data_IF_217558206813
#
_entry.id   IF_217558206813
#
_cell.length_a   1.000
_cell.length_b   1.000
_cell.length_c   1.000
_cell.angle_alpha   90.00
_cell.angle_beta   90.00
_cell.angle_gamma   90.00
#
_symmetry.space_group_name_H-M   'P 1'
#
loop_
_entity.id
_entity.type
_entity.pdbx_description
1 polymer ?
#
# COMPACT_ATOMS: atom_id res chain seq x y z
N UNK A 1 4.89 5.31 5.34
CA UNK A 1 3.73 4.27 4.68
C UNK A 1 4.23 2.75 4.35
N UNK A 2 4.94 2.66 3.43
CA UNK A 2 5.31 1.30 3.16
C UNK A 2 6.17 0.39 4.37
N UNK A 3 6.97 1.08 4.72
CA UNK A 3 8.33 0.94 6.04
C UNK A 3 7.10 0.42 7.30
N UNK A 4 5.97 0.85 7.51
CA UNK A 4 5.11 1.05 8.80
C UNK A 4 3.85 -0.56 8.33
N UNK A 5 3.95 -0.81 7.47
CA UNK A 5 3.19 -1.70 6.78
C UNK A 5 4.19 -3.08 6.71
N UNK A 6 5.30 -2.53 6.56
CA UNK A 6 6.18 -4.05 5.77
C UNK A 6 5.73 -5.11 7.22
N UNK A 7 6.37 -4.51 8.48
CA UNK A 7 7.05 -5.35 9.70
C UNK A 7 5.18 -5.81 9.86
N UNK A 8 4.07 -5.76 9.84
CA UNK A 8 2.75 -6.24 10.02
C UNK A 8 2.73 -7.36 8.82
N UNK A 9 2.99 -7.41 7.47
CA UNK A 9 2.81 -7.97 6.54
C UNK A 9 4.07 -8.96 6.83
N UNK A 10 5.07 -8.86 6.83
CA UNK A 10 5.91 -10.09 6.96
C UNK A 10 5.72 -10.38 8.09
N UNK A 11 5.61 -10.36 9.72
CA UNK A 11 5.13 -11.42 10.48
C UNK A 11 3.96 -11.81 10.05
N UNK A 12 2.29 -11.24 9.19
CA UNK A 12 1.51 -12.28 8.92
C UNK A 12 2.30 -14.15 7.58
N UNK A 13 2.59 -13.39 6.96
CA UNK A 13 3.80 -14.26 5.65
C UNK A 13 4.53 -15.07 6.81
N UNK A 14 5.21 -14.87 7.66
CA UNK A 14 6.12 -15.97 8.87
C UNK A 14 5.30 -16.85 9.40
N UNK A 15 3.61 -16.14 10.35
CA UNK A 15 3.11 -16.39 11.06
C UNK A 15 2.30 -17.82 9.97
N UNK A 16 1.73 -17.22 9.22
CA UNK A 16 1.22 -18.51 8.36
C UNK A 16 1.95 -18.98 7.23
N UNK A 17 2.87 -19.22 6.88
CA UNK A 17 3.98 -19.98 6.55
C UNK A 17 4.57 -20.75 7.47
N UNK A 18 4.28 -20.59 8.76
CA UNK A 18 4.60 -21.98 9.38
C UNK A 18 3.34 -22.41 9.78
N UNK A 19 2.13 -22.02 10.44
CA UNK A 19 0.90 -22.51 10.01
C UNK A 19 0.61 -23.58 8.85
N UNK A 20 0.68 -22.65 7.89
CA UNK A 20 0.90 -23.46 6.46
C UNK A 20 1.27 -25.33 6.33
N UNK A 21 2.62 -24.98 6.73
CA UNK A 21 3.42 -26.07 7.26
C UNK A 21 2.66 -26.96 8.18
N UNK A 22 2.20 -26.51 9.22
CA UNK A 22 1.89 -27.57 10.34
C UNK A 22 0.24 -28.25 9.94
N UNK A 23 -0.57 -27.20 9.31
CA UNK A 23 -2.19 -27.77 9.38
C UNK A 23 -2.37 -28.28 7.75
N UNK A 24 -1.81 -27.31 6.77
CA UNK A 24 -2.16 -27.69 5.40
C UNK A 24 -1.26 -28.30 4.04
N UNK A 25 -0.34 -29.03 4.86
CA UNK A 25 0.51 -30.27 4.00
C UNK A 25 1.51 -29.03 3.25
N UNK A 26 2.18 -28.02 3.60
CA UNK A 26 2.97 -27.05 3.32
C UNK A 26 2.48 -26.16 2.39
N UNK A 27 4.15 -25.16 2.24
CA UNK A 27 3.62 -24.32 0.82
C UNK A 27 3.31 -25.17 -0.42
N UNK A 28 3.58 -26.18 -0.82
CA UNK A 28 3.44 -26.81 -2.23
C UNK A 28 1.77 -26.88 -1.97
N UNK A 29 0.89 -27.16 -1.17
CA UNK A 29 -0.81 -27.03 -1.31
C UNK A 29 -1.11 -26.16 -1.48
N UNK A 30 -1.06 -24.73 -1.02
CA UNK A 30 -1.01 -23.57 -0.91
C UNK A 30 -0.92 -23.11 -2.76
N UNK A 31 0.33 -23.71 -3.17
CA UNK A 31 0.35 -23.22 -4.42
C UNK A 31 -0.55 -23.75 -5.87
N UNK A 32 -0.74 -25.31 -5.12
CA UNK A 32 -1.82 -26.08 -6.07
C UNK A 32 -2.79 -25.54 -6.35
N UNK A 33 -3.57 -25.47 -4.96
CA UNK A 33 -5.13 -25.10 -4.91
C UNK A 33 -4.77 -23.32 -5.69
N UNK A 34 -3.81 -22.63 -5.52
CA UNK A 34 -4.13 -21.88 -6.46
C UNK A 34 -3.71 -21.68 -7.55
N UNK A 35 -3.39 -22.55 -7.97
CA UNK A 35 -3.45 -23.45 -9.44
C UNK A 35 -4.41 -23.78 -10.21
N UNK A 36 -5.10 -24.64 -9.33
CA UNK A 36 -6.51 -24.89 -9.54
C UNK A 36 -7.55 -24.15 -9.26
N UNK A 37 -7.23 -22.98 -8.17
CA UNK A 37 -8.21 -21.74 -8.79
C UNK A 37 -8.08 -21.27 -9.60
N UNK A 38 -7.35 -21.24 -10.75
CA UNK A 38 -6.78 -20.33 -11.74
C UNK A 38 -6.91 -18.70 -11.77
N UNK A 39 -6.11 -18.76 -10.00
CA UNK A 39 -5.32 -17.46 -9.55
C UNK A 39 -3.85 -17.34 -9.73
N UNK A 40 -3.46 -18.21 -9.95
CA UNK A 40 -1.70 -17.93 -10.31
C UNK A 40 -1.37 -17.95 -12.19
N UNK A 41 -1.47 -16.35 -12.88
CA UNK A 41 -1.50 -16.46 -14.22
C UNK A 41 -0.08 -15.81 -14.49
N UNK A 42 1.05 -16.41 -14.13
CA UNK A 42 2.30 -15.74 -14.16
C UNK A 42 2.59 -15.23 -15.71
N UNK A 43 1.98 -15.10 -16.84
CA UNK A 43 2.61 -15.03 -18.28
C UNK A 43 1.45 -14.92 -19.19
N UNK A 44 0.59 -13.88 -18.52
CA UNK A 44 -0.62 -13.30 -19.61
C UNK A 44 -0.30 -12.87 -20.54
N UNK A 45 0.34 -13.01 -22.22
CA UNK A 45 0.97 -12.15 -22.88
C UNK A 45 -0.32 -12.06 -24.15
N UNK A 46 -1.30 -11.48 -23.68
CA UNK A 46 -2.30 -10.80 -24.43
C UNK A 46 -2.13 -9.46 -24.95
N UNK A 47 -2.71 -8.65 -25.58
CA UNK A 47 -2.45 -7.27 -26.32
C UNK A 47 -3.97 -7.00 -25.91
N UNK A 48 -4.83 -7.60 -25.87
CA UNK A 48 -6.55 -7.54 -25.64
C UNK A 48 -6.39 -6.18 -24.08
N UNK A 49 -6.71 -5.15 -24.90
CA UNK A 49 -6.56 -3.80 -23.86
C UNK A 49 -7.85 -4.21 -22.58
N UNK A 50 -8.82 -5.34 -23.07
CA UNK A 50 -10.00 -5.23 -22.31
C UNK A 50 -9.68 -5.92 -20.27
N UNK A 51 -8.15 -7.36 -21.18
CA UNK A 51 -7.87 -7.88 -19.76
C UNK A 51 -7.17 -6.81 -18.62
N UNK A 52 -7.73 -6.79 -17.87
CA UNK A 52 -7.18 -6.00 -16.92
C UNK A 52 -5.88 -6.20 -16.39
N UNK A 53 -5.14 -7.40 -16.30
CA UNK A 53 -3.97 -8.18 -16.36
C UNK A 53 -2.94 -9.02 -16.70
N UNK A 54 -2.31 -8.06 -17.68
CA UNK A 54 -1.29 -8.30 -18.65
C UNK A 54 0.27 -8.54 -18.22
N UNK A 55 0.97 -8.74 -18.96
CA UNK A 55 2.55 -8.44 -18.76
C UNK A 55 2.95 -6.99 -18.98
N UNK A 56 2.29 -6.65 -20.22
CA UNK A 56 2.26 -5.43 -20.34
C UNK A 56 1.70 -4.21 -19.69
N UNK A 57 0.76 -4.72 -18.97
CA UNK A 57 -0.16 -3.42 -17.80
C UNK A 57 0.85 -4.14 -17.16
N UNK A 58 1.71 -4.59 -16.23
CA UNK A 58 2.41 -4.75 -15.50
C UNK A 58 3.80 -4.42 -15.87
N UNK A 59 4.35 -4.01 -17.04
CA UNK A 59 5.63 -3.45 -16.78
C UNK A 59 5.31 -1.82 -17.29
N UNK A 60 4.93 -1.49 -18.59
CA UNK A 60 4.48 -0.64 -19.31
C UNK A 60 3.69 0.39 -17.66
N UNK A 61 2.63 0.14 -17.50
CA UNK A 61 1.59 0.40 -16.71
C UNK A 61 2.12 0.48 -15.13
N UNK A 62 2.91 -0.79 -15.10
CA UNK A 62 3.43 -0.52 -13.68
C UNK A 62 4.42 0.70 -13.39
N UNK A 63 5.74 0.55 -13.87
CA UNK A 63 6.26 1.82 -14.48
C UNK A 63 5.88 3.10 -14.08
N UNK A 64 4.95 3.23 -15.17
CA UNK A 64 4.66 4.34 -15.89
C UNK A 64 3.56 4.73 -14.07
N UNK A 65 3.43 4.02 -13.63
CA UNK A 65 2.52 4.49 -12.44
C UNK A 65 3.38 4.87 -10.90
N UNK A 66 4.21 3.95 -11.33
CA UNK A 66 5.27 4.41 -10.21
C UNK A 66 6.47 5.37 -10.33
N UNK A 67 6.28 5.65 -11.52
CA UNK A 67 7.06 6.56 -12.05
C UNK A 67 6.47 8.24 -11.69
N UNK A 68 5.17 8.00 -12.06
CA UNK A 68 4.43 9.64 -11.93
C UNK A 68 3.86 9.34 -10.31
N UNK A 69 3.67 8.65 -9.47
CA UNK A 69 3.66 8.43 -8.00
C UNK A 69 5.16 9.27 -7.71
N UNK A 70 6.04 8.85 -7.94
CA UNK A 70 7.76 9.56 -7.43
C UNK A 70 7.92 10.85 -8.22
N UNK A 71 7.80 11.15 -9.49
CA UNK A 71 8.49 12.07 -10.22
C UNK A 71 7.47 13.20 -10.05
N UNK A 72 5.75 12.86 -10.07
CA UNK A 72 4.75 13.91 -10.24
C UNK A 72 4.21 14.48 -9.05
N UNK A 73 3.77 13.38 -8.20
CA UNK A 73 3.08 13.71 -7.20
C UNK A 73 3.78 14.77 -5.90
N UNK A 74 2.77 15.68 -5.40
CA UNK A 74 3.96 16.77 -4.65
C UNK A 74 4.15 16.66 -3.20
N UNK A 75 3.67 15.32 -2.57
CA UNK A 75 4.14 14.98 -1.26
C UNK A 75 5.45 14.10 -1.78
N UNK A 76 6.03 13.56 -3.01
CA UNK A 76 7.16 13.33 -3.18
C UNK A 76 8.44 14.02 -3.45
N UNK A 77 7.88 15.20 -4.50
CA UNK A 77 8.72 16.33 -3.82
C UNK A 77 9.18 16.88 -3.22
N UNK A 78 8.48 17.21 -2.42
CA UNK A 78 8.64 17.34 -0.92
C UNK A 78 9.70 17.16 -0.39
N UNK A 79 9.48 15.70 0.06
CA UNK A 79 10.19 14.90 0.56
C UNK A 79 11.55 15.05 -0.07
N UNK A 80 12.04 14.94 -1.22
CA UNK A 80 13.04 15.10 -2.14
C UNK A 80 13.64 16.32 -1.61
N UNK A 81 13.34 17.42 -1.57
CA UNK A 81 13.87 19.23 -1.22
C UNK A 81 14.13 19.00 0.31
N UNK A 82 13.78 18.28 1.15
CA UNK A 82 14.13 18.18 2.39
C UNK A 82 15.65 17.21 2.80
N UNK A 83 16.26 17.11 1.86
CA UNK A 83 17.39 15.73 1.76
C UNK A 83 18.46 17.16 1.20
N UNK A 84 19.58 17.02 2.07
CA UNK A 84 20.59 17.81 1.80
C UNK A 84 21.20 17.90 0.36
N UNK A 85 21.38 16.79 -0.08
CA UNK A 85 22.19 16.49 -1.02
C UNK A 85 21.29 15.36 -2.54
N UNK A 86 21.17 15.97 -3.60
CA UNK A 86 20.89 15.47 -4.64
C UNK A 86 21.05 13.81 -4.49
N UNK A 87 22.15 13.03 -4.10
CA UNK A 87 22.59 11.98 -4.27
C UNK A 87 22.26 11.20 -2.95
N UNK A 88 21.37 11.88 -2.24
CA UNK A 88 21.14 11.18 -0.98
C UNK A 88 19.34 11.23 -1.24
N UNK A 89 19.31 12.16 -2.03
CA UNK A 89 17.55 12.09 -2.61
C UNK A 89 17.27 10.92 -3.22
N UNK A 90 18.25 10.33 -4.44
CA UNK A 90 18.59 9.49 -5.37
C UNK A 90 18.70 8.13 -4.42
N UNK A 91 19.29 7.49 -3.67
CA UNK A 91 19.37 6.65 -2.73
C UNK A 91 17.93 6.82 -2.26
N UNK A 92 17.43 7.46 -1.71
CA UNK A 92 15.93 7.42 -0.70
C UNK A 92 14.98 7.17 -1.35
N UNK A 93 14.92 7.47 -3.06
CA UNK A 93 13.90 7.16 -3.67
C UNK A 93 13.94 5.54 -4.30
N UNK A 94 14.93 4.92 -4.64
CA UNK A 94 15.37 3.92 -4.83
C UNK A 94 15.15 2.34 -3.79
N UNK A 95 15.49 2.82 -2.20
CA UNK A 95 15.11 2.29 -1.11
C UNK A 95 13.43 2.31 -1.31
N UNK A 96 13.11 3.54 -1.42
CA UNK A 96 11.77 3.60 -0.84
C UNK A 96 10.71 2.62 -2.57
N UNK A 97 11.17 2.72 -3.36
CA UNK A 97 10.62 1.84 -4.24
C UNK A 97 11.79 0.28 -4.45
N UNK A 98 12.40 0.12 -3.83
CA UNK A 98 12.40 -1.61 -3.14
C UNK A 98 11.69 -1.60 -2.48
N UNK A 99 11.06 -1.14 -1.36
CA UNK A 99 10.29 -1.75 -0.06
C UNK A 99 9.08 -1.63 -0.75
N UNK A 100 8.32 -0.46 -1.99
CA UNK A 100 7.07 -0.76 -2.18
C UNK A 100 6.93 -1.70 -2.86
N UNK A 101 8.20 -2.46 -4.29
CA UNK A 101 8.13 -3.76 -4.21
C UNK A 101 7.82 -5.24 -3.46
N UNK A 102 8.46 -4.65 -2.88
CA UNK A 102 8.71 -6.15 -1.72
C UNK A 102 7.64 -5.83 -0.75
N UNK A 103 6.65 -4.91 -0.87
CA UNK A 103 5.62 -4.93 0.36
C UNK A 103 4.25 -5.52 -0.63
N UNK A 104 4.53 -5.28 -2.14
CA UNK A 104 3.40 -5.45 -3.01
C UNK A 104 3.72 -7.06 -3.19
N UNK A 105 4.55 -7.98 -3.46
CA UNK A 105 5.14 -8.98 -3.26
C UNK A 105 4.23 -9.47 -2.39
N UNK A 106 4.75 -8.97 -1.13
CA UNK A 106 4.59 -9.93 0.43
C UNK A 106 2.85 -10.19 0.00
N UNK A 107 2.14 -8.79 -0.06
CA UNK A 107 0.52 -8.71 -0.36
C UNK A 107 -0.16 -9.95 -1.16
N UNK A 108 0.92 -10.17 -2.62
CA UNK A 108 0.56 -11.46 -3.21
C UNK A 108 0.83 -12.34 -2.62
N UNK A 109 1.74 -12.79 -1.51
CA UNK A 109 1.87 -14.34 -1.34
C UNK A 109 0.39 -14.37 -0.13
N UNK A 110 0.11 -12.97 1.01
CA UNK A 110 -0.56 -12.79 1.73
C UNK A 110 -2.47 -13.50 1.17
N UNK A 111 -2.48 -12.32 -0.32
CA UNK A 111 -3.44 -12.95 -0.71
C UNK A 111 -4.20 -14.36 -1.55
N UNK A 112 -2.72 -15.09 -1.86
CA UNK A 112 -2.96 -16.50 -2.43
C UNK A 112 -3.24 -17.01 -1.26
N UNK A 113 -2.61 -16.84 0.32
CA UNK A 113 -2.68 -17.78 1.71
C UNK A 113 -4.69 -17.57 2.03
N UNK A 114 -4.60 -16.20 2.05
CA UNK A 114 -6.27 -16.02 2.20
C UNK A 114 -7.14 -16.86 1.14
N UNK A 115 -6.72 -16.96 0.08
CA UNK A 115 -7.36 -18.02 -1.34
C UNK A 115 -7.17 -19.19 -0.85
N UNK A 116 -6.49 -19.83 -0.49
CA UNK A 116 -5.88 -21.22 0.18
C UNK A 116 -6.98 -21.77 1.36
N UNK A 117 -6.71 -20.58 2.28
CA UNK A 117 -7.63 -21.11 3.74
C UNK A 117 -9.14 -21.01 3.41
N UNK A 118 -9.79 -20.01 2.66
CA UNK A 118 -11.28 -19.93 2.38
C UNK A 118 -11.57 -20.28 1.14
N UNK A 119 -10.52 -21.60 0.37
CA UNK A 119 -11.08 -22.74 -0.54
C UNK A 119 -12.23 -23.14 -0.15
N UNK A 120 -12.74 -23.40 0.32
CA UNK A 120 -14.00 -24.36 1.01
C UNK A 120 -14.64 -23.89 1.44
N UNK A 121 -14.52 -23.08 2.14
CA UNK A 121 -15.68 -22.21 3.07
C UNK A 121 -15.47 -20.22 2.61
N UNK A 122 -16.40 -20.05 1.75
CA UNK A 122 -15.96 -18.76 1.11
C UNK A 122 -16.93 -17.63 2.10
N UNK A 123 -16.08 -16.92 3.02
CA UNK A 123 -16.48 -16.24 3.85
C UNK A 123 -17.27 -14.82 3.38
N UNK A 124 -17.66 -14.45 2.12
CA UNK A 124 -18.75 -13.66 1.73
C UNK A 124 -19.74 -14.27 1.54
N UNK A 125 -20.21 -15.47 0.78
CA UNK A 125 -21.00 -16.42 0.75
C UNK A 125 -21.98 -16.51 2.25
N UNK A 126 -21.05 -17.28 2.74
CA UNK A 126 -21.16 -17.50 4.66
C UNK A 126 -22.03 -15.71 4.84
N UNK A 127 -21.92 -14.60 4.45
CA UNK A 127 -21.83 -13.56 5.11
C UNK A 127 -21.71 -13.00 6.35
N UNK A 128 -20.25 -13.58 6.44
CA UNK A 128 -19.53 -13.06 7.60
C UNK A 128 -18.70 -11.96 7.39
N UNK A 129 -18.71 -11.47 5.61
CA UNK A 129 -17.70 -10.43 5.48
C UNK A 129 -18.90 -9.89 4.39
N UNK A 130 -18.74 -8.93 4.33
CA UNK A 130 -19.98 -7.58 3.09
C UNK A 130 -19.20 -7.52 1.88
N UNK A 131 -17.82 -7.31 1.61
CA UNK A 131 -17.37 -6.63 0.61
C UNK A 131 -15.63 -7.67 0.79
N UNK A 132 -15.00 -7.62 -0.09
CA UNK A 132 -13.68 -8.38 -0.40
C UNK A 132 -12.88 -7.77 0.05
N UNK A 133 -12.54 -6.49 0.00
CA UNK A 133 -11.39 -6.15 0.89
C UNK A 133 -11.65 -6.36 2.19
N UNK A 134 -12.68 -6.53 2.76
CA UNK A 134 -12.80 -6.98 4.23
C UNK A 134 -12.59 -8.45 4.80
N UNK A 135 -11.88 -9.17 3.29
CA UNK A 135 -11.29 -10.33 3.58
C UNK A 135 -10.30 -10.46 4.17
N UNK A 136 -9.22 -9.33 4.15
CA UNK A 136 -7.48 -9.16 4.73
C UNK A 136 -8.05 -9.00 6.41
N UNK A 137 -8.57 -7.64 6.77
CA UNK A 137 -8.95 -8.22 8.06
C UNK A 137 -9.64 -9.13 8.43
N UNK A 138 -9.85 -9.12 8.06
CA UNK A 138 -10.69 -10.61 8.82
C UNK A 138 -9.62 -12.07 9.23
N UNK A 139 -8.92 -12.28 7.86
CA UNK A 139 -7.67 -13.17 8.06
C UNK A 139 -6.67 -12.82 8.99
N UNK A 140 -6.54 -11.62 8.92
CA UNK A 140 -5.43 -11.10 10.12
C UNK A 140 -6.36 -11.54 11.73
N UNK A 141 -7.73 -11.32 12.13
CA UNK A 141 -8.29 -11.56 13.14
C UNK A 141 -8.36 -12.28 13.40
N UNK A 142 -8.37 -13.84 12.46
CA UNK A 142 -8.25 -15.08 12.87
C UNK A 142 -6.73 -15.79 13.01
N UNK A 143 -5.90 -15.20 12.38
CA UNK A 143 -4.44 -15.75 12.16
C UNK A 143 -4.11 -15.34 13.39
N UNK A 144 -4.41 -14.11 13.67
CA UNK A 144 -3.45 -13.79 15.26
C UNK A 144 -4.56 -13.80 16.35
N UNK A 145 -5.61 -14.14 16.45
CA UNK A 145 -6.41 -14.83 17.70
C UNK A 145 -5.69 -15.29 18.47
N UNK A 146 -4.32 -15.96 18.04
CA UNK A 146 -3.93 -17.43 19.54
C UNK A 146 -2.34 -15.99 19.83
N UNK A 147 -2.46 -15.24 19.23
CA UNK A 147 -1.48 -14.29 19.68
C UNK A 147 -2.12 -12.90 20.16
N UNK A 148 -1.82 -12.91 21.99
CA UNK A 148 -2.81 -11.78 22.37
C UNK A 148 -1.85 -10.30 21.46
N UNK A 149 -2.29 -8.85 21.24
CA UNK A 149 -1.65 -7.98 21.11
C UNK A 149 -1.12 -7.97 19.49
N UNK A 150 -1.08 -8.85 18.82
CA UNK A 150 -0.26 -9.19 17.55
C UNK A 150 -1.33 -8.16 16.87
N UNK A 151 -2.70 -8.64 16.71
CA UNK A 151 -3.82 -8.05 16.26
C UNK A 151 -3.92 -6.64 16.32
N UNK A 152 -3.43 -5.55 17.78
CA UNK A 152 -3.51 -4.79 17.88
C UNK A 152 -2.49 -4.03 16.95
N UNK A 153 -1.37 -4.41 17.39
CA UNK A 153 -0.15 -4.37 16.80
C UNK A 153 -0.37 -4.05 15.06
N UNK A 154 -1.43 -4.65 14.24
CA UNK A 154 -1.50 -4.61 12.91
C UNK A 154 -2.18 -3.71 12.58
N UNK A 155 -3.59 -3.22 13.67
CA UNK A 155 -4.78 -2.46 13.28
C UNK A 155 -3.63 -1.24 13.71
N UNK A 156 -2.67 -1.32 14.32
CA UNK A 156 -2.11 0.49 14.91
C UNK A 156 -1.67 0.82 13.59
N UNK A 157 -0.28 -0.11 12.69
CA UNK A 157 0.34 0.21 11.87
C UNK A 157 -0.51 0.59 10.73
N UNK A 158 -1.35 -0.65 10.24
CA UNK A 158 -2.55 0.07 9.33
C UNK A 158 -3.03 1.42 9.80
N UNK A 159 -3.54 1.06 10.14
CA UNK A 159 -3.90 3.00 11.38
C UNK A 159 -2.96 4.29 11.12
N UNK A 160 -1.80 3.58 11.64
CA UNK A 160 -0.88 4.73 11.07
C UNK A 160 -0.25 4.89 9.95
N UNK A 161 -0.26 3.75 9.01
CA UNK A 161 0.25 4.44 7.65
C UNK A 161 -0.86 4.97 6.88
N UNK A 162 -2.48 4.85 7.16
CA UNK A 162 -3.01 5.78 6.71
C UNK A 162 -2.94 6.85 7.01
N UNK A 163 -2.86 7.14 8.33
CA UNK A 163 -2.90 8.73 8.99
C UNK A 163 -1.87 9.42 8.66
N UNK A 164 -0.81 8.85 8.11
CA UNK A 164 0.61 9.61 7.55
C UNK A 164 0.33 9.32 6.02
N UNK A 165 -0.39 8.65 5.30
CA UNK A 165 -0.75 9.37 4.01
C UNK A 165 -1.65 10.62 3.49
N UNK A 166 -2.73 10.76 4.59
CA UNK A 166 -3.21 11.59 4.58
C UNK A 166 -2.52 13.15 5.27
N UNK A 167 -2.11 12.81 6.25
CA UNK A 167 -1.38 13.79 6.47
C UNK A 167 -0.58 14.49 5.24
N UNK A 168 -0.02 13.74 4.81
CA UNK A 168 1.47 13.91 3.73
C UNK A 168 0.13 14.62 2.75
N UNK A 169 -0.88 14.02 2.16
CA UNK A 169 -1.75 14.85 0.84
C UNK A 169 -2.31 15.80 1.29
N UNK A 170 -2.66 16.36 2.57
CA UNK A 170 -3.17 17.49 3.18
C UNK A 170 -2.18 18.47 2.65
N UNK A 171 -0.99 18.23 3.82
CA UNK A 171 0.35 18.98 3.37
C UNK A 171 0.36 19.27 1.85
N UNK A 172 0.21 18.22 1.15
CA UNK A 172 0.84 18.52 -0.35
C UNK A 172 -0.23 19.54 -0.69
N UNK A 173 -1.67 19.38 -0.78
CA UNK A 173 -2.99 20.36 -1.14
C UNK A 173 -2.44 21.47 -0.71
N UNK A 174 -2.24 21.64 0.68
CA UNK A 174 -2.39 23.02 1.14
C UNK A 174 -0.95 23.85 0.58
N UNK A 175 -0.19 23.41 0.40
CA UNK A 175 1.33 24.00 -0.60
C UNK A 175 0.97 24.03 -1.99
N UNK A 176 0.47 23.56 -2.65
CA UNK A 176 -0.55 23.73 -3.93
C UNK A 176 -1.06 24.84 -3.91
N UNK A 177 -2.26 24.94 -3.52
CA UNK A 177 -3.03 26.14 -3.07
C UNK A 177 -2.41 27.35 -2.56
N UNK A 178 -1.16 27.05 -1.67
CA UNK A 178 -0.60 28.76 -1.60
C UNK A 178 0.46 28.72 -2.54
N UNK A 179 0.97 27.90 -3.27
CA UNK A 179 2.54 28.00 -4.21
C UNK A 179 2.13 28.38 -5.94
N UNK A 180 0.59 27.77 -6.19
CA UNK A 180 0.39 27.39 -7.29
C UNK A 180 -0.86 28.07 -7.62
N UNK A 181 -1.82 27.72 -7.19
CA UNK A 181 -3.09 29.11 -6.87
C UNK A 181 -2.66 30.55 -6.49
N UNK A 182 -2.55 30.64 -4.86
CA UNK A 182 -2.95 31.81 -4.25
C UNK A 182 -1.53 32.98 -4.93
N UNK A 183 -0.21 32.47 -5.48
CA UNK A 183 0.82 33.61 -6.18
C UNK A 183 0.05 33.98 -7.56
N UNK A 184 -0.38 32.98 -8.09
CA UNK A 184 -0.64 33.38 -9.50
C UNK A 184 -1.90 33.94 -9.28
N UNK A 185 -3.10 33.96 -8.66
CA UNK A 185 -3.93 34.89 -8.70
C UNK A 185 -3.59 36.30 -7.83
N UNK A 186 -3.33 36.57 -7.29
CA UNK A 186 -2.69 37.72 -6.22
C UNK A 186 -0.61 38.16 -6.10
N UNK A 187 0.24 38.26 -7.22
CA UNK A 187 1.52 37.82 -7.21
C UNK A 187 1.95 39.07 -6.07
N UNK A 188 1.28 40.29 -6.03
CA UNK A 188 2.18 41.36 -5.34
C UNK A 188 1.49 41.41 -3.74
N UNK A 189 0.79 39.94 -3.42
CA UNK A 189 0.34 40.17 -1.89
C UNK A 189 0.69 38.67 -1.57
N UNK A 190 2.10 38.21 -1.35
CA UNK A 190 2.56 36.71 -0.70
C UNK A 190 1.48 37.06 1.05
N UNK A 191 0.76 36.51 1.31
CA UNK A 191 0.39 36.07 2.46
C UNK A 191 1.48 35.98 3.53
N UNK A 192 1.37 36.87 4.71
CA UNK A 192 2.29 36.33 5.94
C UNK A 192 2.68 35.03 6.51
N UNK A 193 3.66 34.66 6.96
CA UNK A 193 4.01 33.32 6.57
C UNK A 193 3.08 32.67 8.26
N UNK A 194 2.53 33.63 9.07
CA UNK A 194 1.87 32.96 9.60
C UNK A 194 0.70 32.80 9.22
N UNK A 195 -0.08 33.57 8.67
CA UNK A 195 -1.31 33.21 8.05
C UNK A 195 -1.19 31.88 6.64
N UNK A 196 -0.11 31.77 6.17
CA UNK A 196 -0.11 30.43 5.21
C UNK A 196 0.14 29.30 6.40
N UNK A 197 0.80 29.15 7.85
CA UNK A 197 0.87 28.21 8.56
C UNK A 197 -0.68 27.98 9.04
N UNK A 198 -1.35 29.22 9.16
CA UNK A 198 -2.88 29.13 9.72
C UNK A 198 -3.58 28.45 9.01
N UNK A 199 -3.36 28.77 7.61
CA UNK A 199 -4.85 27.92 6.81
C UNK A 199 -3.84 26.63 6.55
N UNK A 200 -2.58 26.45 6.11
CA UNK A 200 -2.13 24.49 6.40
C UNK A 200 -2.65 23.87 7.85
N UNK A 201 -2.47 24.54 9.03
CA UNK A 201 -3.14 24.08 9.90
C UNK A 201 -4.32 23.96 9.89
N UNK A 202 -5.48 24.91 9.31
CA UNK A 202 -6.90 24.36 9.48
C UNK A 202 -7.64 23.80 8.09
N UNK A 203 -6.87 23.55 7.11
CA UNK A 203 -6.87 22.44 5.94
C UNK A 203 -6.62 21.04 6.86
N UNK A 204 -5.22 20.80 7.61
CA UNK A 204 -4.69 19.69 8.56
C UNK A 204 -5.81 19.47 9.77
N UNK A 205 -6.17 20.10 10.64
CA UNK A 205 -7.42 19.81 11.95
C UNK A 205 -8.53 19.48 11.79
N UNK A 206 -8.91 19.52 10.35
CA UNK A 206 -10.59 19.13 10.09
C UNK A 206 -10.88 18.37 9.53
#
# INVERSE_FOLDING_TARGET
MAVILYGPCLALSQVTGLDSFSDAGGIKKVFEIAMDGQRINFFNISFDPTIRYTIWTALLGGTCYASSCACILQTQTQRYMCVSSTREAQKAVWINTFMCVLLILLCGVVGLLIHAKYHDCDPLKAKLVSRADQLYPLFVMETFSRFPGLTGLFIAAVMSGSLSSISSGVNSIAAVIMEDIWKTLAPNRLPSDELQTTIAKFMCMR
#
